data_IF_219534838667
#
_entry.id   IF_219534838667
#
_cell.length_a   1.000
_cell.length_b   1.000
_cell.length_c   1.000
_cell.angle_alpha   90.00
_cell.angle_beta   90.00
_cell.angle_gamma   90.00
#
_symmetry.space_group_name_H-M   'P 1'
#
loop_
_entity.id
_entity.type
_entity.pdbx_description
1 polymer ?
#
# COMPACT_ATOMS: atom_id res chain seq x y z
N UNK A 1 23.24 19.10 3.29
CA UNK A 1 22.47 18.23 4.12
C UNK A 1 21.05 17.83 2.71
N UNK A 2 21.46 16.36 2.93
CA UNK A 2 20.75 15.58 1.82
C UNK A 2 19.05 16.07 1.21
N UNK A 3 18.83 16.51 1.03
CA UNK A 3 17.43 16.40 0.06
C UNK A 3 16.70 15.56 0.11
N UNK A 4 17.65 14.68 -0.56
CA UNK A 4 17.11 13.27 -1.59
C UNK A 4 16.38 12.11 -0.82
N UNK A 5 17.12 11.82 0.54
CA UNK A 5 16.35 10.67 1.54
C UNK A 5 14.79 11.32 2.20
N UNK A 6 14.78 12.47 1.75
CA UNK A 6 13.31 12.64 2.39
C UNK A 6 12.10 12.58 1.11
N UNK A 7 12.45 12.94 -0.07
CA UNK A 7 11.44 12.22 -0.88
C UNK A 7 11.74 11.38 -1.39
N UNK A 8 12.52 10.42 -1.27
CA UNK A 8 12.75 8.66 -1.11
C UNK A 8 12.13 8.09 -0.75
N UNK A 9 11.82 8.56 0.85
CA UNK A 9 11.22 7.82 2.12
C UNK A 9 9.73 8.19 1.96
N UNK A 10 8.91 9.45 0.78
CA UNK A 10 7.97 9.91 1.24
C UNK A 10 6.73 9.14 0.29
N UNK A 11 7.03 8.63 -0.91
CA UNK A 11 6.03 7.77 -1.79
C UNK A 11 6.34 6.07 -0.80
N UNK A 12 7.20 5.77 -0.49
CA UNK A 12 7.63 4.31 0.50
C UNK A 12 6.63 4.64 2.03
N UNK A 13 6.36 5.73 2.66
CA UNK A 13 5.85 5.94 4.13
C UNK A 13 4.40 6.20 3.32
N UNK A 14 3.53 6.75 2.18
CA UNK A 14 2.52 6.71 1.93
C UNK A 14 1.76 4.97 1.42
N UNK A 15 2.91 4.85 0.73
CA UNK A 15 2.53 3.04 0.42
C UNK A 15 2.57 2.53 0.85
N UNK A 16 3.02 2.24 2.31
CA UNK A 16 3.29 0.88 3.24
C UNK A 16 1.98 1.49 4.14
N UNK A 17 1.29 2.82 4.24
CA UNK A 17 0.31 3.20 4.95
C UNK A 17 -1.10 2.45 3.87
N UNK A 18 -1.38 2.72 2.67
CA UNK A 18 -1.97 2.21 1.73
C UNK A 18 -2.03 0.50 2.54
N UNK A 19 -0.86 0.04 2.43
CA UNK A 19 -0.55 -1.70 2.32
C UNK A 19 -1.48 -1.69 3.80
N UNK A 20 -1.11 -1.25 4.48
CA UNK A 20 -1.62 -1.45 6.28
C UNK A 20 -3.31 -1.47 6.05
N UNK A 21 -3.84 0.05 5.38
CA UNK A 21 -4.87 -0.06 5.17
C UNK A 21 -5.80 -1.37 4.30
N UNK A 22 -5.15 -2.09 3.25
CA UNK A 22 -5.80 -3.01 2.83
C UNK A 22 -5.88 -4.17 3.56
N UNK A 23 -4.66 -4.85 4.68
CA UNK A 23 -4.85 -5.86 5.50
C UNK A 23 -5.93 -4.75 6.49
N UNK A 24 -6.06 -4.01 7.02
CA UNK A 24 -6.91 -4.02 7.82
C UNK A 24 -8.65 -3.74 7.26
N UNK A 25 -8.94 -3.85 5.69
CA UNK A 25 -9.98 -4.31 5.02
C UNK A 25 -10.11 -5.62 4.79
N UNK A 26 -9.00 -6.26 4.65
CA UNK A 26 -9.00 -8.19 4.72
C UNK A 26 -9.34 -8.36 5.87
N UNK A 27 -9.11 -7.64 7.17
CA UNK A 27 -9.57 -8.23 8.50
C UNK A 27 -10.75 -7.73 8.95
N UNK A 28 -11.51 -6.91 7.89
CA UNK A 28 -12.57 -6.42 8.39
C UNK A 28 -12.88 -5.75 9.34
N UNK A 29 -11.42 -4.76 9.56
CA UNK A 29 -10.98 -4.08 10.79
C UNK A 29 -10.75 -2.29 10.36
N UNK A 30 -11.58 -2.00 9.52
CA UNK A 30 -11.47 -0.39 9.09
C UNK A 30 -12.62 0.15 9.58
N UNK A 31 -11.62 1.32 10.11
CA UNK A 31 -12.15 2.49 10.47
C UNK A 31 -12.77 3.61 9.92
N UNK A 32 -13.32 4.70 10.06
CA UNK A 32 -13.70 5.61 9.30
C UNK A 32 -12.58 6.52 8.42
N UNK A 33 -11.55 6.72 9.65
CA UNK A 33 -10.36 7.21 9.36
C UNK A 33 -9.50 6.25 7.69
N UNK A 34 -9.26 5.14 8.20
CA UNK A 34 -8.44 4.28 7.43
C UNK A 34 -9.63 4.27 5.65
N UNK A 35 -10.69 4.22 5.69
CA UNK A 35 -11.67 4.47 4.86
C UNK A 35 -11.34 6.50 4.01
N UNK A 36 -11.33 7.43 4.67
CA UNK A 36 -10.80 8.56 4.05
C UNK A 36 -9.55 8.32 3.79
N UNK A 37 -8.55 7.95 4.37
CA UNK A 37 -7.22 7.95 3.66
C UNK A 37 -7.04 7.01 2.29
N UNK A 38 -7.53 5.88 2.83
CA UNK A 38 -7.56 5.14 1.24
C UNK A 38 -8.09 5.95 0.36
N UNK A 39 -8.93 6.70 0.46
CA UNK A 39 -9.61 7.10 -0.84
C UNK A 39 -8.39 8.56 -1.16
N UNK A 40 -8.23 9.00 -0.36
CA UNK A 40 -6.72 10.24 -0.50
C UNK A 40 -5.99 9.46 -1.16
N UNK A 41 -5.04 8.40 -0.57
CA UNK A 41 -3.94 7.42 -1.38
C UNK A 41 -4.38 7.25 -2.81
N UNK A 42 -5.06 6.55 -2.67
CA UNK A 42 -6.15 5.83 -4.54
C UNK A 42 -6.22 7.16 -5.39
N UNK A 43 -5.82 8.31 -4.91
CA UNK A 43 -5.57 9.51 -6.29
C UNK A 43 -4.36 9.74 -6.00
N UNK A 44 -3.30 9.97 -4.93
CA UNK A 44 -1.96 9.86 -4.78
C UNK A 44 -0.94 9.55 -6.17
N UNK A 45 -0.26 10.06 -7.28
CA UNK A 45 0.29 9.49 -8.25
C UNK A 45 1.70 9.18 -7.07
N UNK A 46 2.27 9.13 -6.11
CA UNK A 46 3.56 8.87 -5.69
C UNK A 46 3.16 6.95 -4.96
N UNK A 47 1.58 6.86 -5.26
CA UNK A 47 1.59 5.64 -4.25
C UNK A 47 0.97 4.86 -5.63
N UNK A 48 1.85 3.66 -5.87
CA UNK A 48 1.83 3.08 -7.06
C UNK A 48 1.50 1.72 -6.58
N UNK A 49 0.64 0.89 -7.20
CA UNK A 49 0.41 -0.75 -7.19
C UNK A 49 1.92 -1.36 -6.49
N UNK A 50 2.46 -1.26 -7.46
CA UNK A 50 4.44 -1.54 -7.47
C UNK A 50 4.76 -1.65 -5.69
N UNK A 51 4.64 -0.02 -4.99
CA UNK A 51 5.80 0.49 -3.81
C UNK A 51 4.47 -0.54 -2.94
N UNK A 52 3.18 -0.46 -3.45
CA UNK A 52 1.98 -0.69 -2.17
C UNK A 52 2.16 -2.50 -2.07
N UNK A 53 2.31 -3.38 -3.09
CA UNK A 53 2.84 -4.08 -3.06
C UNK A 53 4.28 -4.91 -2.26
N UNK A 54 5.48 -3.87 -2.64
CA UNK A 54 6.25 -4.14 -1.64
C UNK A 54 6.40 -3.80 -0.21
N UNK A 55 5.35 -3.17 -0.03
CA UNK A 55 4.83 -2.68 1.78
C UNK A 55 3.99 -3.91 1.92
N UNK A 56 3.42 -4.63 1.14
CA UNK A 56 2.67 -6.02 1.71
C UNK A 56 3.68 -7.05 1.87
N UNK A 57 4.90 -7.24 1.24
CA UNK A 57 5.82 -8.17 1.37
C UNK A 57 6.62 -8.09 3.22
N UNK A 58 7.35 -6.45 2.83
CA UNK A 58 7.67 -5.63 3.77
C UNK A 58 7.25 -6.16 5.34
N UNK A 59 6.19 -6.09 5.59
CA UNK A 59 4.56 -6.50 6.59
C UNK A 59 4.71 -7.66 6.87
N UNK A 60 5.22 -8.71 5.93
CA UNK A 60 5.34 -10.35 6.64
C UNK A 60 4.39 -10.83 5.62
N UNK A 61 3.53 -10.19 4.86
CA UNK A 61 2.41 -10.72 3.99
C UNK A 61 2.53 -12.10 3.14
N UNK A 62 4.07 -11.99 2.74
CA UNK A 62 4.77 -12.98 1.84
C UNK A 62 4.09 -14.36 1.45
N UNK A 63 3.33 -14.79 2.26
CA UNK A 63 2.41 -15.95 2.06
C UNK A 63 1.54 -15.83 1.54
N UNK A 64 0.69 -14.56 1.19
CA UNK A 64 -0.81 -14.41 1.29
C UNK A 64 -0.43 -13.63 -0.44
N UNK A 65 0.99 -13.16 -1.40
CA UNK A 65 1.16 -12.94 -2.44
C UNK A 65 -0.06 -13.23 -3.67
N UNK A 66 -0.18 -14.09 -3.72
CA UNK A 66 -1.18 -14.72 -5.00
C UNK A 66 -3.02 -14.15 -4.37
N UNK A 67 -3.05 -13.66 -3.09
CA UNK A 67 -4.13 -12.98 -2.78
C UNK A 67 -4.37 -11.51 -3.47
N UNK A 68 -3.14 -11.02 -2.95
CA UNK A 68 -2.95 -9.37 -3.19
C UNK A 68 -2.89 -9.35 -4.81
N UNK A 69 -1.81 -10.16 -5.30
CA UNK A 69 -1.49 -9.87 -6.80
C UNK A 69 -3.07 -9.77 -7.67
N UNK A 70 -3.99 -10.41 -6.96
CA UNK A 70 -5.36 -10.51 -8.17
C UNK A 70 -6.08 -9.51 -7.46
N UNK A 71 -5.94 -9.20 -6.27
CA UNK A 71 -6.65 -7.47 -5.30
C UNK A 71 -6.31 -6.47 -6.40
N UNK A 72 -4.90 -6.26 -6.64
CA UNK A 72 -4.26 -5.13 -7.48
C UNK A 72 -4.44 -5.26 -8.87
N UNK A 73 -4.50 -6.16 -9.84
CA UNK A 73 -4.85 -6.78 -11.15
C UNK A 73 -3.24 -6.94 -11.72
N UNK A 74 -2.91 -7.46 -10.85
CA UNK A 74 -1.30 -7.72 -11.18
C UNK A 74 -1.12 -9.07 -12.15
N UNK A 75 -2.52 -9.60 -12.11
CA UNK A 75 -2.51 -10.99 -12.93
C UNK A 75 -3.11 -11.19 -14.28
N UNK A 76 -1.55 -10.72 -14.91
CA UNK A 76 -1.56 -10.94 -16.54
C UNK A 76 -2.85 -12.50 -16.71
N UNK A 77 -3.36 -12.90 -18.04
CA UNK A 77 -4.54 -14.07 -17.96
C UNK A 77 -3.25 -15.18 -18.87
#
# INVERSE_FOLDING_TARGET
MNREGRYTDRPWRKSRLAARILLRKEAERMTPRDRRLAKILSQDAEVTNRLIQQGLYFLGIGTRKHEFDRQLGLVER
#
